data_IF_645437309212
#
_entry.id   IF_645437309212
#
_cell.length_a   1.000
_cell.length_b   1.000
_cell.length_c   1.000
_cell.angle_alpha   90.00
_cell.angle_beta   90.00
_cell.angle_gamma   90.00
#
_symmetry.space_group_name_H-M   'P 1'
#
loop_
_entity.id
_entity.type
_entity.pdbx_description
1 polymer ?
#
# COMPACT_ATOMS: atom_id res chain seq x y z
N UNK A 1 4.46 -4.51 10.60
CA UNK A 1 3.13 -4.09 10.58
C UNK A 1 3.41 -3.14 9.10
N UNK A 2 2.81 -3.57 7.99
CA UNK A 2 2.87 -2.54 6.51
C UNK A 2 1.33 -1.72 7.16
N UNK A 3 1.09 -0.68 6.45
CA UNK A 3 0.19 0.12 6.77
C UNK A 3 0.32 0.84 5.45
N UNK A 4 -0.26 0.94 3.98
CA UNK A 4 -0.27 1.30 2.61
C UNK A 4 -1.59 1.77 1.92
N UNK A 5 -1.53 3.06 1.57
CA UNK A 5 -2.66 3.49 1.26
C UNK A 5 -4.05 3.84 2.13
N UNK A 6 -5.26 3.96 1.97
CA UNK A 6 -5.97 4.53 2.47
C UNK A 6 -6.35 6.66 1.83
N UNK A 7 -7.33 6.66 2.66
CA UNK A 7 -7.63 8.30 2.44
C UNK A 7 -8.69 8.47 3.45
N UNK A 8 -8.79 9.78 3.76
CA UNK A 8 -9.60 10.27 4.57
C UNK A 8 -11.79 10.17 4.47
N UNK A 9 -11.88 9.43 3.48
CA UNK A 9 -13.37 9.21 2.99
C UNK A 9 -13.68 9.64 1.55
N UNK A 10 -12.26 10.82 1.22
CA UNK A 10 -12.60 11.51 -0.59
C UNK A 10 -11.14 11.41 -0.98
N UNK A 11 -11.40 11.37 -2.22
CA UNK A 11 -9.89 11.58 -2.96
C UNK A 11 -9.17 12.78 -2.53
N UNK A 12 -7.53 12.94 -2.62
CA UNK A 12 -7.01 11.46 -3.22
C UNK A 12 -6.44 10.68 -1.93
N UNK A 13 -6.77 9.68 -2.55
CA UNK A 13 -5.61 7.91 -1.72
C UNK A 13 -4.28 8.40 -1.65
N UNK A 14 -3.60 8.31 -0.42
CA UNK A 14 -2.11 7.78 -0.28
C UNK A 14 -1.78 7.24 -1.28
N UNK A 15 -0.66 7.69 -1.97
CA UNK A 15 0.28 6.62 -3.03
C UNK A 15 1.53 5.90 -1.92
N UNK A 16 1.29 6.85 -0.29
CA UNK A 16 2.65 6.08 0.27
C UNK A 16 2.26 4.99 1.46
N UNK A 17 2.81 4.08 2.06
CA UNK A 17 2.89 3.52 2.83
C UNK A 17 4.73 2.78 3.58
N UNK A 18 4.14 3.06 4.60
CA UNK A 18 5.43 2.30 5.65
C UNK A 18 6.00 1.23 6.53
N UNK A 19 6.49 0.42 6.58
CA UNK A 19 6.53 -0.47 7.02
C UNK A 19 7.07 -0.29 8.83
N UNK A 20 6.30 -0.44 9.50
CA UNK A 20 5.99 -0.17 10.98
C UNK A 20 6.73 -1.45 11.21
N UNK A 21 7.90 -1.26 12.42
CA UNK A 21 8.34 -2.13 12.64
C UNK A 21 7.46 -1.79 14.46
N UNK A 22 7.11 -2.86 14.91
CA UNK A 22 5.75 -2.53 16.26
C UNK A 22 7.01 -3.16 17.56
N UNK A 23 8.55 -3.58 17.59
CA UNK A 23 9.01 -3.47 18.37
C UNK A 23 10.31 -2.66 18.63
N UNK A 24 10.06 -1.88 17.31
CA UNK A 24 11.38 -0.75 17.09
C UNK A 24 10.30 0.51 17.44
N UNK A 25 9.40 0.94 17.60
CA UNK A 25 8.55 1.51 17.18
C UNK A 25 9.32 2.83 15.89
N UNK A 26 9.55 2.13 15.04
CA UNK A 26 10.01 2.57 13.86
C UNK A 26 9.13 2.83 12.62
N UNK A 27 9.17 3.87 11.76
CA UNK A 27 8.56 3.68 10.42
C UNK A 27 10.14 3.60 9.70
N UNK A 28 9.79 2.16 8.39
CA UNK A 28 11.34 2.49 7.55
C UNK A 28 9.82 2.71 6.40
N UNK A 29 10.73 3.52 5.36
CA UNK A 29 10.30 4.35 4.11
C UNK A 29 10.64 3.03 3.29
N UNK A 30 9.29 2.38 2.33
CA UNK A 30 9.59 1.14 1.50
C UNK A 30 9.97 1.90 0.54
N UNK A 31 10.36 1.10 -0.82
CA UNK A 31 10.65 1.77 -2.23
C UNK A 31 9.92 1.64 -2.74
N UNK A 32 9.16 2.81 -3.25
CA UNK A 32 7.99 3.00 -4.18
C UNK A 32 8.16 2.51 -5.42
N UNK A 33 9.68 1.92 -5.81
CA UNK A 33 9.53 1.48 -7.36
C UNK A 33 8.64 0.46 -7.25
N UNK A 34 8.19 0.33 -8.76
CA UNK A 34 6.71 -0.51 -9.06
C UNK A 34 5.69 -0.41 -8.13
N UNK A 35 5.46 0.76 -7.63
CA UNK A 35 4.43 1.23 -6.77
C UNK A 35 3.02 1.08 -7.45
N UNK A 36 1.97 -0.20 -7.27
CA UNK A 36 0.72 0.01 -7.93
C UNK A 36 0.13 1.33 -7.91
N UNK A 37 -1.01 2.19 -8.67
CA UNK A 37 -1.58 3.15 -8.37
C UNK A 37 -2.01 3.19 -7.22
N UNK A 38 -2.60 4.81 -6.99
CA UNK A 38 -3.13 4.98 -5.80
C UNK A 38 -4.45 4.44 -5.62
N UNK A 39 -4.84 3.56 -4.57
CA UNK A 39 -6.19 2.88 -4.63
C UNK A 39 -6.24 2.55 -3.10
N UNK A 40 -8.05 2.37 -2.28
CA UNK A 40 -8.33 2.03 -1.24
C UNK A 40 -9.09 0.75 -1.41
N UNK A 41 -9.06 0.16 -0.25
CA UNK A 41 -10.31 -1.23 -0.49
C UNK A 41 -9.20 -2.97 -1.18
N UNK A 42 -8.02 -2.02 -1.05
CA UNK A 42 -7.06 -3.34 -1.88
C UNK A 42 -6.39 -4.14 -0.64
N UNK A 43 -6.18 -5.60 -1.37
CA UNK A 43 -5.53 -6.72 -0.46
C UNK A 43 -4.05 -6.56 -0.66
N UNK A 44 -3.74 -6.63 1.18
CA UNK A 44 -1.94 -6.49 1.04
C UNK A 44 -1.56 -7.77 1.70
N UNK A 45 -0.42 -8.35 1.77
CA UNK A 45 0.47 -9.34 2.04
C UNK A 45 1.79 -8.82 2.47
N UNK A 46 2.52 -9.00 3.33
CA UNK A 46 3.58 -8.79 3.67
C UNK A 46 4.42 -10.92 3.68
N UNK A 47 5.58 -10.74 2.60
CA UNK A 47 6.31 -11.67 2.25
C UNK A 47 7.56 -11.61 3.07
N UNK A 48 8.12 -11.14 4.19
CA UNK A 48 8.91 -11.03 5.06
C UNK A 48 10.25 -10.27 4.15
N UNK A 49 9.97 -9.39 2.98
CA UNK A 49 11.03 -8.51 2.17
C UNK A 49 10.16 -7.74 1.36
N UNK A 50 9.00 -7.97 1.17
CA UNK A 50 8.04 -7.30 -0.32
C UNK A 50 6.84 -7.19 0.59
N UNK A 51 6.18 -6.26 0.04
CA UNK A 51 4.49 -6.37 0.43
C UNK A 51 4.24 -6.66 -1.27
N UNK A 52 3.31 -7.29 -1.29
CA UNK A 52 1.98 -7.53 -2.33
C UNK A 52 1.12 -6.67 -2.45
N UNK A 53 0.73 -5.89 -2.86
CA UNK A 53 -0.90 -5.15 -3.59
C UNK A 53 -1.59 -5.80 -4.28
N UNK A 54 -2.64 -6.15 -4.01
CA UNK A 54 -4.20 -7.18 -5.34
C UNK A 54 -5.36 -5.76 -5.24
N UNK A 55 -6.01 -6.02 -6.26
CA UNK A 55 -7.29 -4.71 -6.51
C UNK A 55 -7.29 -3.85 -5.60
N UNK A 56 -8.41 -3.40 -5.20
CA UNK A 56 -9.01 -2.36 -4.52
C UNK A 56 -9.73 -1.67 -5.84
N UNK A 57 -9.99 0.37 -5.17
CA UNK A 57 -10.69 1.01 -5.90
C UNK A 57 -9.73 1.93 -5.93
N UNK A 58 -9.61 3.10 -7.66
CA UNK A 58 -8.68 3.88 -7.39
C UNK A 58 -9.92 5.34 -7.41
N UNK A 59 -11.22 5.27 -6.76
CA UNK A 59 -11.34 6.14 -7.15
C UNK A 59 -12.50 6.53 -8.22
N UNK A 60 -12.49 5.35 -9.52
CA UNK A 60 -13.13 5.49 -10.87
C UNK A 60 -13.28 4.36 -10.92
N UNK A 61 -12.58 3.20 -10.73
CA UNK A 61 -12.59 1.70 -11.47
C UNK A 61 -12.41 0.70 -9.80
N UNK A 62 -12.98 -0.19 -10.15
CA UNK A 62 -12.38 -1.44 -9.00
C UNK A 62 -10.98 -1.96 -10.25
N UNK A 63 -10.39 -3.01 -9.70
CA UNK A 63 -9.42 -3.36 -9.96
C UNK A 63 -9.15 -4.00 -9.76
N UNK A 64 -9.02 -5.18 -10.84
CA UNK A 64 -8.16 -6.52 -10.87
C UNK A 64 -6.53 -6.57 -11.43
N UNK A 65 -5.96 -5.53 -11.19
CA UNK A 65 -4.32 -5.32 -10.86
C UNK A 65 -3.66 -5.22 -9.72
N UNK A 66 -2.15 -5.27 -9.55
CA UNK A 66 -1.49 -5.57 -8.45
C UNK A 66 -0.01 -5.11 -8.38
N UNK A 67 0.77 -4.62 -7.37
CA UNK A 67 1.83 -4.84 -8.03
C UNK A 67 2.87 -4.81 -6.43
N UNK A 68 4.06 -4.49 -6.58
CA UNK A 68 4.50 -4.95 -4.92
C UNK A 68 5.84 -3.88 -5.20
N UNK A 69 5.88 -3.69 -3.67
CA UNK A 69 7.08 -2.84 -2.79
C UNK A 69 8.18 -3.70 -2.27
N UNK A 70 9.24 -2.76 -2.32
CA UNK A 70 10.32 -3.87 -2.47
C UNK A 70 11.03 -3.04 -0.71
#
# INVERSE_FOLDING_TARGET
MIVWGGGPGNVPFFHTGGMCDPLADAWNPISVQNAPETRSFHTAVWTRNRMIVWGGYNGKNTLNTGGTYD
#
